data_IF_170325237996
#
_entry.id   IF_170325237996
#
_cell.length_a   1.000
_cell.length_b   1.000
_cell.length_c   1.000
_cell.angle_alpha   90.00
_cell.angle_beta   90.00
_cell.angle_gamma   90.00
#
_symmetry.space_group_name_H-M   'P 1'
#
loop_
_entity.id
_entity.type
_entity.pdbx_description
1 polymer ?
#
# COMPACT_ATOMS: atom_id res chain seq x y z
N UNK A 1 -27.09 9.18 12.23
CA UNK A 1 -26.76 8.33 11.63
C UNK A 1 -25.51 8.09 12.14
N UNK A 2 -25.33 6.68 12.86
CA UNK A 2 -24.03 6.63 13.46
C UNK A 2 -22.56 5.68 12.71
N UNK A 3 -21.72 7.07 12.03
CA UNK A 3 -21.26 6.65 10.97
C UNK A 3 -20.15 5.90 11.44
N UNK A 4 -20.57 4.47 10.96
CA UNK A 4 -18.67 3.44 11.36
C UNK A 4 -17.16 4.06 11.38
N UNK A 5 -16.97 4.80 12.74
CA UNK A 5 -15.85 4.88 13.06
C UNK A 5 -14.50 3.52 12.74
N UNK A 6 -14.96 2.56 12.51
CA UNK A 6 -14.12 1.62 12.43
C UNK A 6 -13.28 1.11 10.96
N UNK A 7 -13.82 1.67 9.99
CA UNK A 7 -13.65 1.91 8.63
C UNK A 7 -12.55 2.09 8.02
N UNK A 8 -12.39 3.66 8.36
CA UNK A 8 -11.06 4.25 7.74
C UNK A 8 -9.49 4.27 7.73
N UNK A 9 -9.01 3.36 8.22
CA UNK A 9 -8.01 3.36 8.65
C UNK A 9 -7.90 1.70 7.41
N UNK A 10 -8.50 0.87 7.07
CA UNK A 10 -8.38 -0.01 6.01
C UNK A 10 -8.67 0.28 4.85
N UNK A 11 -9.87 1.39 4.63
CA UNK A 11 -10.28 1.84 3.06
C UNK A 11 -8.88 3.14 2.63
N UNK A 12 -8.32 3.59 3.41
CA UNK A 12 -7.67 4.35 3.35
C UNK A 12 -6.69 4.36 3.01
N UNK A 13 -6.31 2.79 3.80
CA UNK A 13 -4.51 1.49 3.00
C UNK A 13 -4.89 1.48 1.51
N UNK A 14 -5.59 0.91 1.82
CA UNK A 14 -6.48 0.05 0.27
C UNK A 14 -6.55 1.13 -1.08
N UNK A 15 -7.09 2.79 -0.55
CA UNK A 15 -6.85 3.30 -1.67
C UNK A 15 -5.53 3.78 -2.09
N UNK A 16 -4.67 4.26 -1.27
CA UNK A 16 -3.36 4.41 -1.20
C UNK A 16 -2.53 3.29 -2.02
N UNK A 17 -2.91 2.30 -1.20
CA UNK A 17 -2.12 1.18 -2.56
C UNK A 17 -2.26 1.20 -3.80
N UNK A 18 -3.61 1.55 -4.47
CA UNK A 18 -4.36 1.53 -5.58
C UNK A 18 -3.62 2.65 -6.51
N UNK A 19 -3.49 3.71 -5.95
CA UNK A 19 -2.58 5.11 -6.29
C UNK A 19 -1.34 4.94 -6.61
N UNK A 20 -0.62 4.09 -5.44
CA UNK A 20 0.72 3.85 -5.98
C UNK A 20 0.74 2.74 -7.07
N UNK A 21 0.12 1.83 -6.82
CA UNK A 21 0.38 0.93 -8.53
C UNK A 21 -0.63 1.40 -8.93
N UNK A 22 -0.90 2.58 -9.28
CA UNK A 22 -0.88 2.79 -10.50
C UNK A 22 -0.41 3.81 -11.25
N UNK A 23 0.78 4.32 -10.70
CA UNK A 23 2.24 5.17 -11.38
C UNK A 23 3.26 4.01 -11.95
N UNK A 24 2.98 4.36 -13.00
CA UNK A 24 4.27 4.30 -14.29
C UNK A 24 5.42 5.26 -14.71
N UNK A 25 7.09 4.78 -14.86
CA UNK A 25 6.91 3.40 -14.03
C UNK A 25 7.05 2.82 -12.53
N UNK A 26 6.80 2.09 -12.48
CA UNK A 26 6.48 1.45 -11.29
C UNK A 26 7.16 1.43 -10.29
N UNK A 27 7.05 2.02 -8.96
CA UNK A 27 7.96 2.21 -7.95
C UNK A 27 8.73 1.46 -7.27
N UNK A 28 9.98 1.62 -7.40
CA UNK A 28 10.98 0.65 -6.73
C UNK A 28 11.28 0.52 -5.42
N UNK A 29 10.08 0.27 -5.03
CA UNK A 29 9.72 -0.06 -3.37
C UNK A 29 10.89 -0.40 -2.37
N UNK A 30 11.39 -0.81 -2.93
CA UNK A 30 13.04 -2.07 -2.45
C UNK A 30 14.40 -1.05 -2.39
N UNK A 31 14.37 -0.17 -3.01
CA UNK A 31 15.07 1.00 -2.93
C UNK A 31 14.35 2.27 -1.96
N UNK A 32 13.19 2.19 -2.28
CA UNK A 32 12.91 3.45 -1.49
C UNK A 32 12.48 3.11 0.09
N UNK A 33 12.46 2.03 0.29
CA UNK A 33 12.29 1.66 1.53
C UNK A 33 12.94 1.77 2.65
N UNK A 34 14.45 1.94 2.08
CA UNK A 34 15.59 2.50 2.70
C UNK A 34 15.94 4.04 3.30
N UNK A 35 14.52 4.46 3.29
CA UNK A 35 14.73 6.29 3.38
C UNK A 35 15.27 7.11 2.58
N UNK A 36 14.53 6.74 1.29
CA UNK A 36 14.76 7.78 -0.33
C UNK A 36 14.27 8.88 0.05
N UNK A 37 15.08 10.28 -0.61
CA UNK A 37 14.22 11.42 -0.87
C UNK A 37 12.48 11.16 -1.35
N UNK A 38 12.59 10.02 -2.15
CA UNK A 38 11.64 9.50 -2.99
C UNK A 38 10.13 9.39 -2.39
N UNK A 39 10.69 8.48 -1.27
CA UNK A 39 9.06 8.07 -0.10
C UNK A 39 9.06 9.16 0.47
N UNK A 40 9.72 10.18 0.78
CA UNK A 40 9.19 11.81 1.33
C UNK A 40 8.42 12.14 0.60
N UNK A 41 9.00 12.38 -0.93
CA UNK A 41 7.98 13.05 -1.62
C UNK A 41 6.82 12.23 -2.06
N UNK A 42 6.70 10.80 -1.97
CA UNK A 42 5.32 10.40 -2.07
C UNK A 42 4.76 9.88 -0.80
N UNK A 43 5.20 10.32 0.18
CA UNK A 43 5.04 10.34 1.04
C UNK A 43 3.69 11.50 1.53
N UNK A 44 4.45 13.02 0.95
CA UNK A 44 3.77 14.26 1.22
C UNK A 44 2.98 14.30 0.35
N UNK A 45 2.82 13.73 -1.38
CA UNK A 45 1.97 14.19 -2.04
C UNK A 45 0.64 13.04 -1.95
N UNK A 46 0.67 12.23 -1.79
CA UNK A 46 -0.17 10.93 -1.31
C UNK A 46 -1.18 11.20 -0.03
N UNK A 47 0.01 11.55 0.96
CA UNK A 47 -0.99 11.77 2.29
C UNK A 47 -1.88 13.18 1.66
N UNK A 48 -1.59 14.03 1.45
CA UNK A 48 -2.17 15.38 0.73
C UNK A 48 -3.43 14.80 -0.25
N UNK A 49 -2.70 14.09 -1.38
CA UNK A 49 -4.51 13.67 -2.23
C UNK A 49 -5.29 12.83 -1.01
N UNK A 50 -5.25 11.90 -0.35
CA UNK A 50 -5.78 11.22 0.32
C UNK A 50 -6.77 12.07 1.85
N UNK A 51 -6.06 12.99 2.08
CA UNK A 51 -6.78 13.55 2.78
C UNK A 51 -7.99 14.26 1.70
N UNK A 52 -7.67 14.94 0.86
CA UNK A 52 -8.46 16.27 -0.59
C UNK A 52 -9.72 14.76 -0.25
N UNK A 53 -9.15 13.74 -1.31
CA UNK A 53 -10.26 12.81 -1.31
C UNK A 53 -11.44 12.35 -0.56
N UNK A 54 -11.07 12.07 0.48
CA UNK A 54 -11.41 12.36 1.91
C UNK A 54 -12.41 13.07 2.33
N UNK A 55 -12.08 14.22 2.01
CA UNK A 55 -12.79 15.55 2.39
C UNK A 55 -13.93 15.65 1.39
N UNK A 56 -13.36 15.91 0.05
CA UNK A 56 -14.39 16.05 -1.16
C UNK A 56 -15.13 14.94 -1.39
N UNK A 57 -15.13 13.38 -1.13
CA UNK A 57 -16.20 12.53 -1.28
C UNK A 57 -17.26 12.22 -0.19
N UNK A 58 -16.57 12.44 1.04
CA UNK A 58 -16.78 11.72 2.09
C UNK A 58 -17.39 12.74 3.37
N UNK A 59 -17.02 13.79 3.07
CA UNK A 59 -17.21 15.24 3.88
C UNK A 59 -15.84 14.59 5.54
N UNK A 60 -15.81 13.96 5.29
CA UNK A 60 -14.44 13.05 6.37
C UNK A 60 -12.60 13.63 6.28
N UNK A 61 -12.69 14.57 7.59
CA UNK A 61 -11.61 15.09 8.21
C UNK A 61 -10.30 13.61 8.85
N UNK A 62 -9.60 13.13 7.61
CA UNK A 62 -8.31 12.05 8.25
C UNK A 62 -7.64 12.45 9.56
N UNK A 63 -7.63 11.90 10.21
CA UNK A 63 -6.37 12.56 11.16
C UNK A 63 -5.20 11.76 10.77
N UNK A 64 -4.07 12.95 11.05
CA UNK A 64 -2.55 12.44 10.64
C UNK A 64 -2.31 11.10 11.06
N UNK A 65 -2.72 10.94 12.01
CA UNK A 65 -2.46 9.43 12.60
C UNK A 65 -3.23 8.15 11.40
N UNK A 66 -4.06 8.29 11.71
CA UNK A 66 -4.80 7.69 10.28
C UNK A 66 -3.97 7.43 8.91
N UNK A 67 -4.07 8.52 8.78
CA UNK A 67 -2.78 8.97 7.16
C UNK A 67 -1.79 8.42 7.07
N UNK A 68 -0.71 8.86 7.98
CA UNK A 68 0.91 8.37 8.11
C UNK A 68 0.22 6.40 8.26
N UNK A 69 -0.20 6.12 9.12
CA UNK A 69 -0.08 4.82 9.14
C UNK A 69 -0.76 3.99 8.21
N UNK A 70 -2.07 4.28 7.43
CA UNK A 70 -2.26 4.16 5.91
C UNK A 70 -1.39 3.98 5.25
N UNK A 71 -0.65 4.92 4.66
CA UNK A 71 0.30 5.21 3.40
C UNK A 71 1.69 4.05 4.27
N UNK A 72 2.47 4.06 5.02
CA UNK A 72 3.17 2.72 5.47
C UNK A 72 2.92 1.61 5.68
N UNK A 73 1.59 1.20 5.77
CA UNK A 73 0.69 0.15 5.46
C UNK A 73 0.65 -0.43 4.08
N UNK A 74 0.22 0.83 3.40
CA UNK A 74 0.12 0.76 1.76
C UNK A 74 1.34 -0.05 0.87
N UNK A 75 2.52 0.73 1.83
CA UNK A 75 4.05 1.16 1.38
C UNK A 75 4.44 -0.73 2.01
N UNK A 76 4.28 -1.36 3.04
CA UNK A 76 4.52 -2.51 3.73
C UNK A 76 3.64 -3.41 2.62
N UNK A 77 2.93 -3.59 2.45
CA UNK A 77 1.83 -4.44 1.47
C UNK A 77 2.01 -4.66 -0.35
N UNK A 78 2.33 -3.89 -0.65
CA UNK A 78 3.17 -3.37 -1.84
C UNK A 78 4.72 -4.16 -1.88
N UNK A 79 5.33 -3.80 -1.34
CA UNK A 79 6.78 -4.45 -1.11
C UNK A 79 6.80 -5.25 -0.55
N UNK A 80 6.07 -6.47 0.29
CA UNK A 80 5.71 -7.75 0.54
C UNK A 80 5.19 -8.19 -0.43
N UNK A 81 4.10 -7.32 -1.65
CA UNK A 81 3.37 -8.49 -2.39
C UNK A 81 4.62 -8.77 -3.69
N UNK A 82 5.33 -7.53 -3.98
CA UNK A 82 6.66 -7.76 -4.81
C UNK A 82 8.09 -8.87 -4.80
N UNK A 83 7.83 -8.53 -3.45
CA UNK A 83 9.19 -9.88 -2.80
C UNK A 83 8.34 -11.66 -3.06
N UNK A 84 6.96 -11.72 -2.51
CA UNK A 84 5.99 -12.48 -3.01
C UNK A 84 6.12 -13.09 -4.16
N UNK A 85 6.26 -11.95 -4.89
CA UNK A 85 5.85 -12.67 -6.56
C UNK A 85 7.38 -12.96 -7.03
N UNK A 86 8.65 -12.22 -6.87
CA UNK A 86 9.96 -12.73 -6.94
C UNK A 86 10.23 -14.29 -6.58
N UNK A 87 9.71 -14.38 -5.14
CA UNK A 87 9.61 -15.95 -4.95
C UNK A 87 8.82 -16.82 -5.48
N UNK A 88 7.99 -16.44 -5.80
CA UNK A 88 6.98 -17.25 -6.80
C UNK A 88 7.39 -17.80 -8.01
N UNK A 89 8.32 -17.10 -8.41
CA UNK A 89 9.18 -17.02 -9.52
C UNK A 89 10.44 -18.29 -9.68
N UNK A 90 10.71 -17.98 -8.31
CA UNK A 90 11.96 -19.07 -8.27
C UNK A 90 11.44 -20.53 -8.30
N UNK A 91 11.95 -21.30 -8.89
CA UNK A 91 10.91 -22.38 -9.27
C UNK A 91 11.68 -23.81 -7.69
N UNK A 92 12.54 -23.22 -7.66
CA UNK A 92 13.29 -24.11 -6.33
C UNK A 92 12.41 -23.89 -4.98
N UNK A 93 11.80 -22.56 -4.66
CA UNK A 93 11.14 -22.17 -3.74
C UNK A 93 9.73 -22.51 -3.66
N UNK A 94 9.19 -22.58 -4.54
CA UNK A 94 7.52 -23.21 -5.26
C UNK A 94 7.44 -24.84 -5.73
N UNK A 95 8.60 -25.59 -5.06
CA UNK A 95 8.56 -27.19 -5.53
C UNK A 95 7.23 -27.89 -4.26
N UNK A 96 7.19 -27.29 -2.97
CA UNK A 96 6.27 -28.04 -2.33
C UNK A 96 4.72 -27.70 -3.05
N UNK A 97 4.52 -26.69 -3.37
CA UNK A 97 3.01 -25.95 -4.33
C UNK A 97 3.07 -27.09 -5.37
N UNK A 98 3.79 -27.18 -6.17
CA UNK A 98 3.62 -28.46 -7.05
C UNK A 98 3.98 -29.70 -6.40
N UNK A 99 4.55 -29.98 -5.56
CA UNK A 99 3.97 -31.29 -4.69
C UNK A 99 2.48 -31.82 -4.29
N UNK A 100 2.44 -30.44 -3.76
CA UNK A 100 0.64 -30.22 -3.21
C UNK A 100 -0.47 -30.34 -4.16
N UNK A 101 -0.23 -29.26 -5.48
CA UNK A 101 -1.19 -29.92 -6.55
C UNK A 101 -0.98 -31.20 -7.10
N UNK A 102 0.29 -31.80 -7.23
CA UNK A 102 0.51 -33.25 -7.66
C UNK A 102 -0.35 -34.23 -7.09
N UNK A 103 -1.10 -34.50 -5.72
CA UNK A 103 -2.00 -34.93 -5.25
C UNK A 103 -3.36 -35.23 -5.78
#
# INVERSE_FOLDING_TARGET
MSIHKSETLPDVTYWLALEIAKVDPVVDLDAMYKGSLELDFLYQLLTCKAQQYWWQEYGIQLSPVIVNNAFFRAIAMLHNRNIEFTRSRNREETVWVRELLNR
#
